data_IF_793441846271
#
_entry.id   IF_793441846271
#
_cell.length_a   1.000
_cell.length_b   1.000
_cell.length_c   1.000
_cell.angle_alpha   90.00
_cell.angle_beta   90.00
_cell.angle_gamma   90.00
#
_symmetry.space_group_name_H-M   'P 1'
#
loop_
_entity.id
_entity.type
_entity.pdbx_description
1 polymer ?
#
# COMPACT_ATOMS: atom_id res chain seq x y z
N UNK A 1 0.25 -9.86 0.27
CA UNK A 1 -0.84 -9.81 -0.39
C UNK A 1 -1.23 -8.57 -1.09
N UNK A 2 -0.67 -8.25 -2.06
CA UNK A 2 -0.82 -6.67 -2.72
C UNK A 2 -2.36 -6.66 -3.56
N UNK A 3 -3.14 -6.10 -3.40
CA UNK A 3 -4.88 -5.78 -4.12
C UNK A 3 -4.26 -4.72 -5.21
N UNK A 4 -4.32 -5.84 -6.50
CA UNK A 4 -3.84 -4.78 -7.76
C UNK A 4 -5.50 -3.99 -8.41
N UNK A 5 -6.37 -4.63 -8.17
CA UNK A 5 -7.61 -4.07 -9.21
C UNK A 5 -8.70 -4.59 -7.85
N UNK A 6 -9.64 -4.05 -8.12
CA UNK A 6 -11.06 -4.26 -7.03
C UNK A 6 -11.92 -3.92 -8.27
N UNK A 7 -12.94 -4.73 -8.45
CA UNK A 7 -13.61 -4.92 -9.70
C UNK A 7 -15.44 -5.06 -8.70
N UNK A 8 -16.06 -4.29 -8.92
CA UNK A 8 -17.58 -4.41 -8.98
C UNK A 8 -18.28 -4.43 -9.80
N UNK A 9 -19.31 -5.87 -9.85
CA UNK A 9 -20.12 -6.26 -10.80
C UNK A 9 -21.36 -6.40 -9.85
N UNK A 10 -22.52 -6.27 -10.65
CA UNK A 10 -24.14 -6.22 -9.92
C UNK A 10 -24.62 -7.99 -10.97
N UNK A 11 -25.32 -8.44 -10.26
CA UNK A 11 -25.95 -9.89 -11.11
C UNK A 11 -27.56 -9.69 -11.05
N UNK A 12 -28.38 -9.71 -11.97
CA UNK A 12 -29.76 -9.96 -12.23
C UNK A 12 -30.18 -9.23 -11.31
N UNK A 13 -29.54 -7.49 -11.67
CA UNK A 13 -30.11 -6.47 -11.59
C UNK A 13 -29.37 -5.75 -10.75
N UNK A 14 -29.85 -5.34 -9.31
CA UNK A 14 -29.10 -4.54 -8.41
C UNK A 14 -29.24 -5.21 -6.67
N UNK A 15 -30.31 -6.63 -7.18
CA UNK A 15 -29.80 -7.41 -5.48
C UNK A 15 -29.03 -8.37 -5.38
N UNK A 16 -27.79 -8.52 -6.19
CA UNK A 16 -26.97 -8.70 -5.86
C UNK A 16 -26.12 -8.18 -6.73
N UNK A 17 -24.54 -7.89 -5.98
CA UNK A 17 -23.63 -7.50 -6.21
C UNK A 17 -21.92 -8.35 -5.74
N UNK A 18 -21.52 -7.85 -6.75
CA UNK A 18 -19.82 -9.24 -6.65
C UNK A 18 -18.81 -7.95 -6.05
N UNK A 19 -18.18 -8.19 -5.13
CA UNK A 19 -17.02 -7.20 -5.11
C UNK A 19 -16.08 -8.32 -4.99
N UNK A 20 -14.96 -8.40 -6.07
CA UNK A 20 -13.38 -8.95 -6.58
C UNK A 20 -12.12 -8.27 -6.36
N UNK A 21 -11.63 -8.44 -5.59
CA UNK A 21 -10.29 -8.43 -4.94
C UNK A 21 -9.09 -9.48 -5.74
N UNK A 22 -8.49 -8.78 -6.61
CA UNK A 22 -7.92 -9.03 -7.86
C UNK A 22 -6.27 -9.02 -6.96
N UNK A 23 -5.52 -9.91 -7.04
CA UNK A 23 -4.16 -10.07 -6.73
C UNK A 23 -2.98 -9.97 -7.88
N UNK A 24 -1.95 -9.62 -7.51
CA UNK A 24 -0.72 -10.02 -8.53
C UNK A 24 -0.48 -11.56 -8.89
N UNK A 25 -1.35 -12.21 -8.22
CA UNK A 25 -0.64 -13.80 -8.40
C UNK A 25 -1.75 -14.60 -8.97
N UNK A 26 -2.77 -13.94 -9.74
CA UNK A 26 -3.99 -14.45 -10.30
C UNK A 26 -4.49 -14.81 -9.36
N UNK A 27 -4.17 -14.85 -8.06
CA UNK A 27 -5.06 -14.74 -6.78
C UNK A 27 -6.39 -14.05 -6.65
N UNK A 28 -7.45 -14.48 -6.66
CA UNK A 28 -8.59 -13.55 -6.38
C UNK A 28 -9.92 -14.11 -5.53
N UNK A 29 -10.31 -13.03 -4.31
CA UNK A 29 -11.39 -12.92 -3.92
C UNK A 29 -12.33 -12.66 -4.40
N UNK A 30 -13.40 -12.98 -3.73
CA UNK A 30 -14.78 -12.55 -4.11
C UNK A 30 -15.66 -12.23 -3.13
N UNK A 31 -16.23 -11.16 -2.91
CA UNK A 31 -17.61 -11.15 -1.97
C UNK A 31 -18.92 -11.21 -2.34
N UNK A 32 -19.38 -11.62 -2.04
CA UNK A 32 -21.42 -11.58 -2.43
C UNK A 32 -21.78 -10.39 -1.23
N UNK A 33 -22.44 -9.84 -2.02
CA UNK A 33 -23.11 -8.68 -1.27
C UNK A 33 -24.17 -8.10 -1.81
N UNK A 34 -25.54 -8.69 -0.74
CA UNK A 34 -26.90 -9.00 -1.21
C UNK A 34 -27.66 -7.48 -1.47
N UNK A 35 -28.22 -6.97 -1.69
CA UNK A 35 -29.12 -5.96 -1.16
C UNK A 35 -30.53 -5.73 -1.45
N UNK A 36 -31.54 -5.80 -0.35
CA UNK A 36 -32.88 -5.95 0.18
C UNK A 36 -33.75 -4.34 -0.03
N UNK A 37 -32.83 -3.59 -0.92
CA UNK A 37 -33.36 -2.43 -1.04
C UNK A 37 -33.90 -2.30 -2.38
N UNK A 38 -34.68 -2.30 -3.02
CA UNK A 38 -35.09 -1.90 -4.46
C UNK A 38 -34.74 -0.83 -5.21
N UNK A 39 -33.17 -0.44 -4.50
CA UNK A 39 -32.69 0.70 -5.11
C UNK A 39 -31.30 0.65 -5.51
N UNK A 40 -30.43 0.87 -6.50
CA UNK A 40 -29.32 0.53 -6.61
C UNK A 40 -28.59 1.10 -5.59
N UNK A 41 -27.58 0.45 -5.33
CA UNK A 41 -26.67 0.98 -4.06
C UNK A 41 -24.88 1.78 -4.83
N UNK A 42 -25.17 2.90 -3.84
CA UNK A 42 -23.85 3.23 -4.80
C UNK A 42 -22.57 2.54 -4.20
N UNK A 43 -21.55 2.19 -5.36
CA UNK A 43 -20.02 1.66 -5.26
C UNK A 43 -19.66 2.04 -3.89
N UNK A 44 -19.64 2.82 -3.16
CA UNK A 44 -18.78 2.95 -1.57
C UNK A 44 -19.26 1.81 -1.09
N UNK A 45 -20.86 1.99 -0.50
CA UNK A 45 -21.89 1.50 0.02
C UNK A 45 -21.30 -0.03 0.09
N UNK A 46 -21.41 -0.39 -1.68
CA UNK A 46 -21.63 -2.19 -1.99
C UNK A 46 -20.02 -2.29 -1.53
N UNK A 47 -18.92 -1.50 -1.63
CA UNK A 47 -17.72 -1.53 -0.80
C UNK A 47 -17.60 -1.95 0.28
N UNK A 48 -18.04 -0.96 1.50
CA UNK A 48 -18.18 -1.16 2.29
C UNK A 48 -18.96 -2.14 3.20
N UNK A 49 -20.24 -2.47 2.25
CA UNK A 49 -20.63 -3.89 2.87
C UNK A 49 -19.88 -4.87 2.77
N UNK A 50 -19.08 -5.19 1.46
CA UNK A 50 -18.48 -6.28 1.27
C UNK A 50 -16.96 -6.16 2.38
N UNK A 51 -16.49 -5.12 2.63
CA UNK A 51 -14.92 -5.24 3.31
C UNK A 51 -15.78 -5.48 4.87
N UNK A 52 -17.05 -5.51 5.43
CA UNK A 52 -17.27 -5.85 6.62
C UNK A 52 -17.40 -6.99 6.93
N UNK A 53 -18.60 -7.68 5.87
CA UNK A 53 -18.52 -9.54 5.83
C UNK A 53 -16.98 -10.17 5.57
N UNK A 54 -16.56 -9.85 4.68
CA UNK A 54 -14.90 -10.02 4.72
C UNK A 54 -13.92 -10.22 6.23
N UNK A 55 -14.44 -8.96 7.10
CA UNK A 55 -13.59 -8.92 8.30
C UNK A 55 -14.43 -10.13 9.43
N UNK A 56 -15.68 -9.56 9.13
CA UNK A 56 -16.72 -10.85 9.81
C UNK A 56 -15.89 -12.17 9.93
N UNK A 57 -15.97 -13.25 8.53
CA UNK A 57 -16.17 -14.09 7.91
C UNK A 57 -14.05 -14.24 8.33
N UNK A 58 -13.45 -13.14 7.95
CA UNK A 58 -11.88 -13.57 8.63
C UNK A 58 -12.04 -13.91 10.52
N UNK A 59 -12.36 -13.15 10.75
CA UNK A 59 -12.65 -13.58 12.96
C UNK A 59 -13.06 -14.77 13.24
N UNK A 60 -14.16 -15.16 12.13
CA UNK A 60 -14.92 -16.53 12.98
C UNK A 60 -13.83 -17.83 12.47
N UNK A 61 -13.23 -17.40 11.31
CA UNK A 61 -11.79 -18.30 10.27
C UNK A 61 -10.48 -18.36 11.82
N UNK A 62 -10.36 -16.93 11.86
CA UNK A 62 -9.13 -16.60 13.24
C UNK A 62 -9.45 -17.67 13.96
N UNK A 63 -10.43 -17.69 14.45
CA UNK A 63 -10.65 -18.14 16.03
C UNK A 63 -10.83 -19.64 15.76
N UNK A 64 -11.62 -20.18 14.66
CA UNK A 64 -11.23 -21.63 14.96
C UNK A 64 -10.15 -22.35 14.32
N UNK A 65 -9.31 -21.34 13.83
CA UNK A 65 -8.16 -21.92 13.42
C UNK A 65 -7.07 -21.59 14.48
N UNK A 66 -7.25 -21.00 16.06
CA UNK A 66 -6.18 -20.44 16.56
C UNK A 66 -5.36 -19.33 16.29
N UNK A 67 -5.59 -18.89 15.64
CA UNK A 67 -4.80 -17.37 14.81
C UNK A 67 -5.32 -16.25 15.29
N UNK A 68 -3.94 -15.35 15.31
CA UNK A 68 -4.01 -14.03 16.16
C UNK A 68 -4.41 -13.53 14.85
N UNK A 69 -5.78 -12.71 14.32
CA UNK A 69 -5.87 -11.89 13.45
C UNK A 69 -5.06 -10.50 13.24
N UNK A 70 -4.84 -9.94 14.45
CA UNK A 70 -3.38 -9.00 14.09
C UNK A 70 -2.63 -9.16 12.94
N UNK A 71 -2.34 -10.97 12.69
CA UNK A 71 -1.42 -10.80 11.61
C UNK A 71 -1.53 -11.12 10.27
N UNK A 72 -2.61 -10.63 9.88
CA UNK A 72 -3.24 -10.81 8.32
C UNK A 72 -3.84 -9.55 7.89
N UNK A 73 -3.90 -8.89 8.75
CA UNK A 73 -4.53 -7.13 8.71
C UNK A 73 -3.13 -6.50 7.98
N UNK A 74 -3.60 -5.83 6.70
CA UNK A 74 -2.63 -5.25 6.00
C UNK A 74 -2.89 -3.83 6.69
N UNK A 75 -1.67 -3.01 7.60
CA UNK A 75 -2.26 -1.79 7.98
C UNK A 75 -1.80 -0.82 6.65
N UNK A 76 -2.83 0.33 6.50
CA UNK A 76 -2.63 1.55 5.88
C UNK A 76 -0.99 2.08 6.11
N UNK A 77 -0.37 2.79 5.62
CA UNK A 77 0.82 3.26 5.90
C UNK A 77 0.25 4.37 6.35
N UNK A 78 1.44 5.14 7.20
CA UNK A 78 1.26 6.19 8.35
C UNK A 78 0.62 7.54 7.58
N UNK A 79 1.15 7.29 6.22
CA UNK A 79 0.43 8.67 5.22
C UNK A 79 -1.30 8.09 4.86
N UNK A 80 -1.55 6.79 4.26
CA UNK A 80 -2.59 6.40 3.52
C UNK A 80 -3.81 6.97 5.50
N UNK A 81 -2.89 6.19 6.22
CA UNK A 81 -4.46 6.39 7.42
C UNK A 81 -4.35 7.67 8.30
N UNK A 82 -3.20 8.72 8.01
CA UNK A 82 -3.29 10.22 8.59
C UNK A 82 -2.96 10.05 9.64
N UNK A 83 -2.10 8.72 10.28
CA UNK A 83 -1.70 8.98 11.50
C UNK A 83 0.07 9.64 11.46
N UNK A 84 -0.21 11.28 11.92
CA UNK A 84 0.75 12.50 11.73
C UNK A 84 1.82 11.45 12.98
N UNK A 85 1.91 10.97 13.88
CA UNK A 85 2.66 10.67 14.81
C UNK A 85 3.44 9.85 14.23
N UNK A 86 2.72 8.80 13.47
CA UNK A 86 3.81 7.89 13.21
C UNK A 86 4.87 8.42 11.86
N UNK A 87 3.88 8.88 11.05
CA UNK A 87 4.83 10.09 9.88
C UNK A 87 5.79 10.50 10.40
N UNK A 88 5.70 11.21 11.55
CA UNK A 88 6.88 12.12 12.00
C UNK A 88 7.99 11.52 12.48
N UNK A 89 7.38 10.02 13.25
CA UNK A 89 8.76 9.23 13.72
C UNK A 89 9.34 8.59 12.67
N UNK A 90 8.88 8.24 11.29
CA UNK A 90 9.50 7.60 10.22
C UNK A 90 10.16 8.59 9.54
N UNK A 91 9.84 9.70 9.18
CA UNK A 91 10.54 10.83 8.64
C UNK A 91 11.92 11.25 9.90
N UNK A 92 11.84 11.13 10.64
CA UNK A 92 12.92 11.66 11.59
C UNK A 92 13.68 10.30 11.78
N UNK A 93 13.42 9.11 11.59
CA UNK A 93 14.74 7.88 11.37
C UNK A 93 15.12 8.06 9.96
N UNK A 94 14.58 8.15 8.95
CA UNK A 94 15.09 8.68 7.73
C UNK A 94 15.82 9.70 7.19
N UNK A 95 15.76 11.09 8.41
CA UNK A 95 17.02 11.55 8.53
C UNK A 95 17.75 11.59 9.24
N UNK A 96 18.44 10.54 9.95
CA UNK A 96 18.99 9.84 10.85
C UNK A 96 19.87 9.42 9.97
N UNK A 97 19.80 8.22 9.03
CA UNK A 97 20.44 7.59 8.21
C UNK A 97 21.03 8.27 6.78
N UNK A 98 20.71 9.22 6.97
CA UNK A 98 21.30 10.26 5.56
C UNK A 98 21.82 11.84 5.56
N UNK A 99 22.77 11.79 5.90
CA UNK A 99 23.65 12.99 5.76
C UNK A 99 25.28 12.61 6.77
N UNK A 100 25.97 12.42 5.47
CA UNK A 100 27.31 13.28 6.05
C UNK A 100 27.14 14.62 5.58
N UNK A 101 27.57 15.31 6.48
CA UNK A 101 27.71 16.60 7.01
C UNK A 101 28.66 17.27 5.59
N UNK A 102 28.70 16.46 4.59
CA UNK A 102 29.76 17.31 3.30
C UNK A 102 29.52 16.59 2.54
N UNK A 103 29.49 17.42 1.58
CA UNK A 103 29.54 16.99 -0.15
C UNK A 103 30.71 16.20 0.16
N UNK A 104 30.43 15.30 -0.92
CA UNK A 104 31.98 14.63 -1.44
C UNK A 104 33.21 16.03 -1.54
N UNK A 105 34.37 16.11 -1.33
CA UNK A 105 35.17 17.38 -1.85
C UNK A 105 35.41 17.19 -3.23
N UNK A 106 34.95 18.15 -4.28
CA UNK A 106 35.08 18.46 -5.15
C UNK A 106 36.70 18.08 -5.68
N UNK A 107 37.36 17.17 -5.92
CA UNK A 107 38.56 16.78 -6.38
C UNK A 107 38.85 17.58 -8.37
N UNK A 108 39.15 19.22 -8.55
CA UNK A 108 39.56 19.50 -9.23
C UNK A 108 41.08 19.61 -9.20
N UNK A 109 41.79 18.78 -9.22
CA UNK A 109 43.32 18.55 -9.44
C UNK A 109 43.32 18.54 -11.18
N UNK A 110 43.92 19.44 -11.24
CA UNK A 110 44.29 19.88 -12.54
C UNK A 110 46.08 20.13 -12.55
N UNK A 111 46.64 19.00 -12.24
CA UNK A 111 47.98 19.48 -12.45
C UNK A 111 48.84 19.71 -14.19
N UNK A 112 48.92 20.93 -14.28
CA UNK A 112 49.74 20.61 -15.58
C UNK A 112 51.07 20.55 -14.99
N UNK A 113 51.99 19.35 -15.00
CA UNK A 113 53.28 19.40 -15.16
C UNK A 113 53.71 20.02 -15.99
N UNK A 114 55.08 20.65 -15.59
CA UNK A 114 55.79 21.75 -16.66
C UNK A 114 56.12 21.10 -17.96
N UNK A 115 56.17 21.89 -18.92
CA UNK A 115 56.82 21.93 -20.19
C UNK A 115 58.05 22.50 -20.00
N UNK A 116 59.05 22.17 -19.88
CA UNK A 116 60.44 22.68 -20.26
C UNK A 116 60.84 22.48 -21.67
N UNK A 117 60.86 23.28 -22.61
CA UNK A 117 60.80 23.31 -23.90
C UNK A 117 62.02 24.34 -24.23
N UNK A 118 63.40 24.09 -25.14
CA UNK A 118 64.85 24.41 -25.15
C UNK A 118 65.03 26.08 -25.02
N UNK A 119 65.88 26.21 -24.69
CA UNK A 119 66.45 27.75 -24.79
C UNK A 119 67.00 27.51 -25.65
N UNK A 120 67.11 28.57 -26.77
CA UNK A 120 67.99 29.29 -27.77
C UNK A 120 67.60 30.57 -28.08
#
# INVERSE_FOLDING_TARGET
>A
MDIVETRISSVGGFKLYMVEFITEGEEKITVKVENETDAELARDEVLRRAAMKLGEALGVACTECGIEPGSFVTRPSARRSGDRAELERQLDEGLEDTFPASDPVSVTGSTIAGFTGPKD
#
